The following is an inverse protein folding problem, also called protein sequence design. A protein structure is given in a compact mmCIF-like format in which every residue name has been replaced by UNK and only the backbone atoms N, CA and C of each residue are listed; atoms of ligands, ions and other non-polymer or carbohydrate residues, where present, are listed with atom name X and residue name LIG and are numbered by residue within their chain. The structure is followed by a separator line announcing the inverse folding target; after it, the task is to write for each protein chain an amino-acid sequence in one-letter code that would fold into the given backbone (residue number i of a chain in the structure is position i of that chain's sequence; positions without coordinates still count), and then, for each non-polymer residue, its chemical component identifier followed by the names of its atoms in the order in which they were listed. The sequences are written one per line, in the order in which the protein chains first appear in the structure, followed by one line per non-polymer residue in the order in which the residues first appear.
data_IF_906199383241
#
_entry.id   IF_906199383241
#
_cell.length_a   1.000
_cell.length_b   1.000
_cell.length_c   1.000
_cell.angle_alpha   90.00
_cell.angle_beta   90.00
_cell.angle_gamma   90.00
#
_symmetry.space_group_name_H-M   'P 1'
#
loop_
_entity.id
_entity.type
_entity.pdbx_description
1 polymer ?
#
# COMPACT_ATOMS: atom_id res chain seq x y z
N UNK A 1 9.29 -4.86 11.78
CA UNK A 1 8.23 -4.20 11.96
C UNK A 1 8.13 -3.33 11.05
N UNK A 2 6.99 -2.90 10.74
CA UNK A 2 6.13 -1.74 10.23
C UNK A 2 5.88 -0.01 10.84
N UNK A 3 6.50 0.60 10.47
CA UNK A 3 6.44 2.37 11.33
C UNK A 3 5.51 2.38 11.79
N UNK A 4 3.90 2.28 11.57
CA UNK A 4 3.19 2.49 12.35
C UNK A 4 2.94 1.38 13.52
N UNK A 5 3.33 1.17 14.43
CA UNK A 5 3.96 0.56 15.74
C UNK A 5 4.33 0.76 17.14
N UNK A 6 4.15 0.57 18.30
CA UNK A 6 4.60 1.37 19.33
C UNK A 6 6.18 1.70 19.35
N UNK A 7 6.20 2.20 20.42
CA UNK A 7 8.29 2.56 20.53
C UNK A 7 8.92 1.02 21.04
N UNK A 8 7.34 -0.01 22.03
CA UNK A 8 8.19 -0.89 22.57
C UNK A 8 8.08 -2.14 22.00
N UNK A 9 7.24 -1.75 20.45
CA UNK A 9 7.37 -3.19 19.73
C UNK A 9 8.90 -3.07 18.85
N UNK A 10 9.01 -1.49 18.70
CA UNK A 10 9.92 -1.29 17.42
C UNK A 10 11.48 -1.66 18.69
N UNK A 11 11.37 -1.46 19.84
CA UNK A 11 12.41 -1.60 20.93
C UNK A 11 13.21 -3.48 20.72
N UNK A 12 11.61 -4.33 20.52
CA UNK A 12 12.18 -5.84 20.29
C UNK A 12 12.27 -6.65 18.91
N UNK A 13 12.31 -5.31 18.07
CA UNK A 13 11.97 -5.73 16.28
C UNK A 13 13.57 -5.84 15.59
N UNK A 14 14.39 -6.16 15.51
CA UNK A 14 15.35 -6.27 14.37
C UNK A 14 15.29 -4.81 13.23
N UNK A 15 14.35 -4.63 12.44
CA UNK A 15 14.23 -3.98 11.74
C UNK A 15 12.94 -2.93 11.32
N UNK A 16 13.19 -1.41 11.65
CA UNK A 16 12.09 -1.10 10.96
C UNK A 16 11.95 -0.69 9.77
N UNK A 17 10.97 -0.72 9.27
CA UNK A 17 10.08 -0.50 7.99
C UNK A 17 9.48 0.75 7.15
N UNK A 18 9.18 1.09 6.21
CA UNK A 18 7.55 2.27 5.86
C UNK A 18 6.64 1.38 4.68
N UNK A 19 5.82 1.51 4.37
CA UNK A 19 5.28 1.21 3.04
C UNK A 19 6.72 1.45 1.82
N UNK A 20 6.86 2.07 2.05
CA UNK A 20 7.85 2.29 0.61
C UNK A 20 8.89 1.63 0.71
N UNK A 21 9.77 1.21 1.81
CA UNK A 21 10.89 0.33 2.16
C UNK A 21 10.47 -1.19 2.11
N UNK A 22 10.02 -2.21 2.49
CA UNK A 22 9.41 -2.79 3.07
C UNK A 22 9.96 -3.89 2.45
N UNK A 23 9.58 -4.05 1.10
CA UNK A 23 10.39 -4.80 -0.24
C UNK A 23 11.95 -4.92 0.36
N UNK A 24 12.45 -3.94 -0.44
CA UNK A 24 13.47 -3.69 -0.13
C UNK A 24 13.84 -4.06 1.38
N UNK A 25 14.22 -3.72 2.18
CA UNK A 25 14.31 -4.28 3.60
C UNK A 25 14.24 -5.59 3.55
N UNK A 26 13.13 -6.28 3.24
CA UNK A 26 13.02 -7.63 4.13
C UNK A 26 14.12 -8.30 2.87
N UNK A 27 14.44 -8.34 1.30
CA UNK A 27 14.62 -8.94 0.54
C UNK A 27 16.59 -8.47 1.11
N UNK A 28 16.84 -7.66 1.83
CA UNK A 28 18.21 -7.62 1.96
C UNK A 28 18.29 -8.83 3.94
N UNK A 29 17.64 -8.95 4.53
CA UNK A 29 17.52 -9.87 5.82
C UNK A 29 18.36 -11.05 5.29
N UNK A 30 19.06 -11.33 6.02
CA UNK A 30 19.83 -12.85 5.83
C UNK A 30 19.03 -13.61 6.90
N UNK A 31 17.59 -14.03 6.56
CA UNK A 31 16.95 -14.88 7.30
C UNK A 31 15.85 -15.38 6.01
N UNK A 32 14.79 -16.85 6.20
CA UNK A 32 14.42 -16.86 4.80
C UNK A 32 12.70 -16.75 5.38
N UNK A 33 13.11 -16.76 6.42
CA UNK A 33 11.19 -16.73 7.48
C UNK A 33 11.47 -15.01 8.02
N UNK A 34 10.70 -14.31 8.01
CA UNK A 34 9.92 -12.46 8.45
C UNK A 34 8.87 -12.78 9.06
N UNK A 35 9.02 -12.42 10.48
CA UNK A 35 7.57 -12.24 11.27
C UNK A 35 7.24 -10.37 10.71
N UNK A 36 6.29 -10.16 10.18
CA UNK A 36 5.70 -9.11 9.42
C UNK A 36 4.86 -8.37 10.36
N UNK A 37 4.94 -7.29 10.73
CA UNK A 37 3.93 -6.62 12.15
C UNK A 37 3.54 -5.05 11.80
N UNK A 38 2.69 -4.81 12.23
CA UNK A 38 1.38 -5.36 12.56
C UNK A 38 0.69 -5.57 11.13
N UNK A 39 0.50 -4.74 9.89
CA UNK A 39 -0.26 -5.17 9.14
C UNK A 39 -0.42 -6.32 8.20
N UNK A 40 -1.00 -7.43 7.97
CA UNK A 40 -1.42 -8.61 7.23
C UNK A 40 -1.39 -8.11 5.49
N UNK A 41 -1.98 -6.67 5.31
CA UNK A 41 -2.09 -6.57 3.87
C UNK A 41 -0.62 -6.75 3.28
N UNK A 42 0.34 -5.40 4.09
CA UNK A 42 1.61 -5.04 3.94
C UNK A 42 2.45 -6.05 3.52
N UNK A 43 2.24 -7.17 4.95
CA UNK A 43 2.88 -8.31 5.00
C UNK A 43 2.40 -9.32 3.73
N UNK A 44 1.27 -9.68 3.40
CA UNK A 44 0.88 -10.62 1.99
C UNK A 44 1.54 -9.87 0.62
N UNK A 45 1.57 -8.56 0.87
CA UNK A 45 1.82 -7.54 -0.99
C UNK A 45 3.61 -7.97 -0.73
N UNK A 46 4.09 -7.53 0.29
CA UNK A 46 5.70 -7.86 0.45
C UNK A 46 5.72 -9.60 -0.01
N UNK A 47 5.04 -10.58 0.26
CA UNK A 47 5.18 -11.98 0.33
C UNK A 47 4.95 -12.34 -0.84
N UNK A 48 4.29 -11.59 -2.09
CA UNK A 48 3.80 -11.93 -3.23
C UNK A 48 5.03 -10.91 -4.06
N UNK A 49 5.93 -10.84 -3.49
CA UNK A 49 7.10 -9.50 -4.26
C UNK A 49 7.97 -10.37 -4.09
N UNK A 50 8.29 -11.33 -3.26
CA UNK A 50 9.76 -12.21 -2.48
C UNK A 50 10.01 -13.35 -2.98
N UNK A 51 11.13 -14.17 -2.57
CA UNK A 51 10.76 -15.65 -1.90
C UNK A 51 10.99 -16.29 -0.57
N UNK A 52 11.23 -14.79 0.50
CA UNK A 52 11.27 -15.28 1.77
C UNK A 52 9.84 -15.38 2.10
N UNK A 53 9.54 -16.17 3.30
CA UNK A 53 8.51 -16.74 3.69
C UNK A 53 7.92 -15.77 4.72
N UNK A 54 7.06 -14.86 4.48
CA UNK A 54 6.24 -13.98 5.51
C UNK A 54 5.44 -14.25 5.97
N UNK A 55 5.58 -14.20 7.60
CA UNK A 55 4.65 -14.64 8.87
C UNK A 55 3.99 -13.56 9.13
N UNK A 56 2.87 -13.05 8.73
CA UNK A 56 1.82 -11.82 8.92
C UNK A 56 1.49 -11.83 10.47
N UNK A 57 1.38 -10.92 11.16
CA UNK A 57 0.15 -10.38 12.64
C UNK A 57 -0.92 -10.33 11.62
N UNK A 58 -2.30 -10.57 12.44
CA UNK A 58 -3.15 -10.35 11.96
C UNK A 58 -3.94 -8.86 12.44
N UNK A 59 -3.14 -7.64 12.21
CA UNK A 59 -3.59 -6.67 12.33
C UNK A 59 -3.79 -5.64 10.75
N UNK A 60 -4.52 -5.02 10.79
CA UNK A 60 -5.18 -3.94 9.55
C UNK A 60 -5.13 -2.87 9.36
N UNK A 61 -5.04 -2.05 8.78
CA UNK A 61 -5.72 -0.41 8.67
C UNK A 61 -7.41 -0.44 8.19
N UNK A 62 -7.49 0.37 9.49
CA UNK A 62 -9.25 0.19 9.24
C UNK A 62 -9.33 1.06 7.59
N UNK A 63 -8.62 2.09 7.50
CA UNK A 63 -9.03 3.07 6.82
C UNK A 63 -8.70 2.44 5.03
N UNK A 64 -8.10 1.49 4.82
CA UNK A 64 -7.89 1.15 3.93
C UNK A 64 -8.75 -0.70 3.76
N UNK A 65 -8.85 -1.02 5.01
CA UNK A 65 -9.83 -2.05 4.99
C UNK A 65 -11.54 -1.59 4.63
N UNK A 66 -11.47 -0.61 4.94
CA UNK A 66 -13.24 0.19 4.53
C UNK A 66 -13.40 0.18 3.51
N UNK A 67 -12.62 0.69 2.40
CA UNK A 67 -12.52 0.24 0.51
C UNK A 67 -12.92 -0.73 0.51
N UNK A 68 -13.90 -1.48 -0.50
CA UNK A 68 -14.06 -2.84 -0.81
C UNK A 68 -14.43 -2.64 -2.41
N UNK A 69 -14.01 -3.94 -3.06
CA UNK A 69 -13.89 -3.78 -4.10
C UNK A 69 -15.39 -3.49 -5.39
N UNK A 70 -16.53 -3.41 -4.39
CA UNK A 70 -17.39 -2.72 -5.01
C UNK A 70 -17.66 -1.34 -5.19
N UNK A 71 -16.61 -0.56 -4.48
CA UNK A 71 -16.56 1.24 -4.65
C UNK A 71 -15.47 1.26 -5.75
N UNK A 72 -15.02 0.36 -6.03
CA UNK A 72 -14.17 0.94 -7.22
C UNK A 72 -14.27 0.36 -8.32
N UNK A 73 -15.03 -0.45 -8.45
CA UNK A 73 -16.05 -1.05 -9.79
C UNK A 73 -17.12 0.11 -9.80
N UNK A 74 -18.34 0.51 -9.44
CA UNK A 74 -18.51 1.75 -9.35
C UNK A 74 -18.64 3.17 -9.92
N UNK A 75 -17.23 3.31 -9.37
CA UNK A 75 -16.59 4.44 -9.67
C UNK A 75 -16.23 4.09 -11.28
N UNK A 76 -15.96 3.05 -11.59
CA UNK A 76 -15.14 2.92 -12.79
C UNK A 76 -16.76 2.92 -13.87
N UNK A 77 -17.43 2.16 -13.59
CA UNK A 77 -18.90 2.26 -14.22
C UNK A 77 -19.51 3.94 -14.11
N UNK A 78 -18.99 4.75 -13.54
CA UNK A 78 -19.81 6.07 -13.45
C UNK A 78 -18.48 7.05 -14.05
N UNK A 79 -17.36 6.59 -14.24
CA UNK A 79 -16.40 7.58 -14.73
C UNK A 79 -15.41 6.76 -16.02
N UNK A 80 -15.69 5.74 -15.88
CA UNK A 80 -15.10 4.77 -17.24
C UNK A 80 -13.82 4.04 -16.42
N UNK A 81 -13.11 3.40 -17.58
CA UNK A 81 -12.35 2.41 -17.13
C UNK A 81 -10.90 3.17 -16.84
N UNK A 82 -11.09 3.94 -15.26
CA UNK A 82 -9.91 4.84 -14.93
C UNK A 82 -8.74 4.12 -14.63
N UNK A 83 -7.52 4.85 -14.22
CA UNK A 83 -6.81 3.81 -13.22
C UNK A 83 -6.62 3.86 -12.20
N UNK A 84 -6.57 2.38 -11.84
CA UNK A 84 -6.40 2.39 -9.94
C UNK A 84 -5.24 2.49 -9.46
N UNK A 85 -4.81 3.34 -8.32
CA UNK A 85 -3.84 3.82 -7.57
C UNK A 85 -3.94 3.05 -6.53
N UNK A 86 -3.51 2.12 -5.74
CA UNK A 86 -3.47 2.14 -3.95
C UNK A 86 -2.55 1.66 -3.28
N UNK A 87 -2.29 1.67 -1.72
CA UNK A 87 -1.57 1.70 -1.17
C UNK A 87 -1.78 0.09 -0.67
N UNK A 88 -0.18 -0.54 -0.18
CA UNK A 88 -0.19 -1.67 0.17
C UNK A 88 -1.01 -2.36 1.05
N UNK A 89 -1.38 -1.53 1.93
CA UNK A 89 -1.85 -2.13 2.96
C UNK A 89 -3.64 -2.09 2.82
N UNK A 90 -4.12 -2.18 1.71
CA UNK A 90 -5.40 -2.64 0.65
C UNK A 90 -5.57 -3.88 0.82
N UNK A 91 -6.85 -4.38 0.56
CA UNK A 91 -6.97 -6.17 0.63
C UNK A 91 -6.66 -6.39 -0.74
N UNK A 92 -6.02 -7.71 -0.72
CA UNK A 92 -5.55 -8.66 -2.10
C UNK A 92 -6.60 -7.86 -3.08
N UNK A 93 -7.98 -8.03 -3.15
CA UNK A 93 -8.64 -7.71 -4.21
C UNK A 93 -8.97 -6.67 -4.90
N UNK A 94 -8.55 -5.42 -4.08
CA UNK A 94 -7.81 -3.97 -4.29
C UNK A 94 -6.79 -4.20 -5.28
N UNK A 95 -5.57 -4.57 -4.83
CA UNK A 95 -4.31 -4.65 -5.41
C UNK A 95 -4.44 -5.65 -6.23
N UNK A 96 -5.05 -6.46 -7.25
CA UNK A 96 -5.01 -7.35 -8.08
C UNK A 96 -5.40 -6.70 -9.06
N UNK A 97 -6.35 -5.17 -8.64
CA UNK A 97 -7.58 -4.77 -9.79
C UNK A 97 -6.08 -3.15 -9.97
N UNK A 98 -5.27 -2.93 -9.31
CA UNK A 98 -4.50 -1.50 -9.03
C UNK A 98 -3.82 -1.80 -10.38
N UNK A 99 -3.68 -0.81 -10.96
CA UNK A 99 -2.64 -0.15 -11.82
C UNK A 99 -1.19 -0.21 -11.40
N UNK A 100 -1.16 0.27 -10.04
CA UNK A 100 -0.18 0.79 -9.56
C UNK A 100 -0.53 0.31 -7.82
N UNK A 101 0.94 -0.47 -7.28
CA UNK A 101 0.58 -0.20 -5.56
C UNK A 101 1.80 0.45 -4.79
N UNK A 102 1.49 0.81 -4.01
CA UNK A 102 2.81 1.55 -3.70
C UNK A 102 2.23 2.73 -2.18
N UNK A 103 3.35 3.12 -1.71
CA UNK A 103 3.22 4.19 -0.60
C UNK A 103 2.61 5.21 -1.20
N UNK A 104 1.93 6.02 -0.38
CA UNK A 104 1.66 7.68 -0.82
C UNK A 104 2.17 8.26 -1.46
N UNK A 105 3.75 8.56 -0.81
CA UNK A 105 4.82 9.03 -1.74
C UNK A 105 4.90 8.40 -3.44
N UNK A 106 4.96 7.14 -3.27
CA UNK A 106 4.75 6.54 -4.77
C UNK A 106 3.87 6.87 -5.78
N UNK A 107 2.16 6.63 -5.32
CA UNK A 107 1.23 7.52 -5.66
C UNK A 107 1.27 8.65 -6.27
N UNK A 108 2.12 9.63 -5.41
CA UNK A 108 1.73 10.83 -5.61
C UNK A 108 2.75 10.81 -6.77
N UNK A 109 4.05 10.41 -6.70
CA UNK A 109 4.94 10.29 -8.05
C UNK A 109 4.27 9.66 -9.12
N UNK A 110 3.57 9.01 -9.10
CA UNK A 110 2.77 8.09 -10.52
C UNK A 110 1.85 8.76 -10.80
N UNK A 111 0.88 9.49 -10.02
CA UNK A 111 -0.07 10.50 -10.36
C UNK A 111 0.41 11.54 -10.87
N UNK A 112 1.99 12.26 -10.73
CA UNK A 112 2.57 13.10 -11.79
C UNK A 112 3.16 13.17 -13.15
N UNK A 113 3.20 11.35 -13.70
CA UNK A 113 3.91 11.16 -14.28
C UNK A 113 3.05 10.21 -15.01
N UNK A 114 1.72 9.70 -14.95
CA UNK A 114 1.10 9.43 -16.00
C UNK A 114 0.38 10.33 -16.63
N UNK A 115 0.33 10.09 -17.85
CA UNK A 115 -0.61 10.61 -19.28
C UNK A 115 -2.10 10.73 -18.43
N UNK A 116 -2.85 10.02 -17.71
CA UNK A 116 -3.99 9.53 -17.66
C UNK A 116 -4.31 10.88 -16.45
N UNK A 117 -5.73 11.81 -17.05
CA UNK A 117 -5.78 12.86 -16.01
C UNK A 117 -6.58 12.75 -14.93
N UNK A 118 -7.68 11.60 -15.04
CA UNK A 118 -8.44 11.57 -13.80
C UNK A 118 -8.16 9.61 -13.05
N UNK A 119 -8.17 9.08 -12.40
CA UNK A 119 -7.72 7.96 -11.52
C UNK A 119 -8.72 7.76 -9.93
N UNK A 120 -8.08 6.75 -10.23
CA UNK A 120 -8.86 6.78 -8.66
C UNK A 120 -8.01 6.19 -7.70
N UNK A 121 -8.08 6.94 -6.83
CA UNK A 121 -6.94 6.53 -5.63
C UNK A 121 -7.52 6.12 -4.46
N UNK A 122 -6.97 5.25 -4.19
CA UNK A 122 -6.92 4.05 -2.78
C UNK A 122 -6.34 4.09 -1.71
N UNK A 123 -6.21 5.29 -1.23
CA UNK A 123 -5.38 5.66 0.15
C UNK A 123 -6.37 6.71 1.00
N UNK A 124 -5.73 7.25 2.03
CA UNK A 124 -6.12 8.10 2.99
C UNK A 124 -6.17 8.96 2.25
N UNK A 125 -7.37 9.78 2.83
CA UNK A 125 -8.05 11.30 2.18
C UNK A 125 -6.92 12.68 2.30
N UNK A 126 -6.39 12.47 3.14
CA UNK A 126 -5.35 13.28 3.66
C UNK A 126 -4.33 13.83 2.20
N UNK A 127 -4.12 12.93 1.24
CA UNK A 127 -2.91 12.61 0.48
C UNK A 127 -4.04 13.62 -1.12
N UNK A 128 -5.37 13.87 -1.14
CA UNK A 128 -6.25 14.57 -1.76
C UNK A 128 -5.87 16.36 -2.02
N UNK A 129 -5.21 16.71 -0.88
CA UNK A 129 -4.64 18.32 -0.88
C UNK A 129 -3.50 18.14 -1.55
N UNK A 130 -2.75 17.47 -1.75
CA UNK A 130 -1.18 17.10 -2.36
C UNK A 130 -1.51 17.08 -3.91
N UNK A 131 -2.26 15.92 -4.11
CA UNK A 131 -3.06 15.62 -5.64
C UNK A 131 -2.96 16.92 -6.09
N UNK A 132 -3.95 17.78 -5.37
CA UNK A 132 -4.38 18.94 -6.44
C UNK A 132 -3.51 19.23 -6.51
N UNK A 133 -2.37 20.26 -5.55
CA UNK A 133 -1.42 20.85 -5.89
C UNK A 133 -0.48 20.23 -6.81
N UNK A 134 0.06 19.49 -6.51
CA UNK A 134 0.88 18.16 -7.77
C UNK A 134 0.78 18.08 -9.63
N UNK A 135 -0.46 17.84 -9.43
CA UNK A 135 -1.57 17.55 -10.46
C UNK A 135 -2.75 18.38 -10.58
N UNK A 136 -2.97 19.74 -10.80
CA UNK A 136 -3.87 20.30 -10.66
C UNK A 136 -5.12 20.43 -11.36
N UNK A 137 -4.65 19.77 -12.70
CA UNK A 137 -5.74 19.18 -14.15
C UNK A 137 -6.11 17.71 -14.59
#
# INVERSE_FOLDING_TARGET
TYINSSSEVKAVSDVCCTSSSALKIVENIDADEIIFVPDQNLASYVAEQTNKKIIPFDGQCNVHHNVTLDNIIKLKEEHGDLEVLAHPECQKEIRDIANYVGSTAGILNYAKTTPNKEMIVVTERGIMHQLKKDSPN
#
